data_IF_955870418615
#
_entry.id   IF_955870418615
#
_cell.length_a   1.000
_cell.length_b   1.000
_cell.length_c   1.000
_cell.angle_alpha   90.00
_cell.angle_beta   90.00
_cell.angle_gamma   90.00
#
_symmetry.space_group_name_H-M   'P 1'
#
loop_
_entity.id
_entity.type
_entity.pdbx_description
1 polymer ?
#
# COMPACT_ATOMS: atom_id res chain seq x y z
N UNK A 1 -0.46 -5.45 -8.86
CA UNK A 1 -1.52 -5.50 -7.40
C UNK A 1 -2.39 -6.78 -7.54
N UNK A 2 -2.17 -7.37 -6.44
CA UNK A 2 -3.42 -8.73 -6.69
C UNK A 2 -4.60 -8.16 -5.95
N UNK A 3 -5.98 -7.93 -6.42
CA UNK A 3 -7.42 -7.93 -5.61
C UNK A 3 -7.67 -9.22 -4.99
N UNK A 4 -8.18 -9.04 -3.49
CA UNK A 4 -8.67 -9.86 -2.70
C UNK A 4 -9.53 -9.52 -2.00
N UNK A 5 -10.55 -10.39 -1.40
CA UNK A 5 -11.48 -10.27 -0.36
C UNK A 5 -11.23 -10.64 0.95
N UNK A 6 -10.37 -11.49 1.07
CA UNK A 6 -10.41 -12.32 2.37
C UNK A 6 -9.17 -11.00 3.16
N UNK A 7 -9.58 -10.93 4.31
CA UNK A 7 -8.91 -9.65 5.08
C UNK A 7 -7.34 -10.68 5.44
N UNK A 8 -7.12 -11.91 5.55
CA UNK A 8 -6.29 -12.86 6.59
C UNK A 8 -5.39 -12.82 5.93
N UNK A 9 -5.30 -12.79 4.30
CA UNK A 9 -4.57 -13.16 3.02
C UNK A 9 -3.53 -11.77 3.36
N UNK A 10 -4.35 -10.36 4.05
CA UNK A 10 -3.37 -8.90 3.57
C UNK A 10 -2.96 -8.96 5.06
N UNK A 11 -3.90 -9.70 6.15
CA UNK A 11 -2.74 -9.98 7.78
C UNK A 11 -1.96 -10.28 7.63
N UNK A 12 -1.33 -11.52 6.83
CA UNK A 12 -0.61 -12.33 6.61
C UNK A 12 0.19 -11.65 6.36
N UNK A 13 0.40 -11.19 4.77
CA UNK A 13 1.77 -10.81 4.04
C UNK A 13 2.24 -9.22 4.95
N UNK A 14 0.83 -8.87 5.93
CA UNK A 14 1.76 -7.19 6.80
C UNK A 14 2.47 -8.13 7.88
N UNK A 15 2.64 -9.43 8.02
CA UNK A 15 3.69 -10.09 9.17
C UNK A 15 4.62 -10.46 8.22
N UNK A 16 4.98 -10.96 7.41
CA UNK A 16 5.67 -11.75 6.47
C UNK A 16 6.55 -10.84 5.82
N UNK A 17 5.77 -10.09 5.20
CA UNK A 17 6.60 -9.24 3.79
C UNK A 17 7.36 -8.06 5.00
N UNK A 18 8.59 -7.65 4.67
CA UNK A 18 9.03 -6.39 4.91
C UNK A 18 8.36 -4.83 4.45
N UNK A 19 7.95 -5.00 3.77
CA UNK A 19 7.14 -3.97 3.21
C UNK A 19 5.58 -4.08 2.25
N UNK A 20 5.08 -4.07 2.10
CA UNK A 20 3.58 -4.13 2.23
C UNK A 20 2.71 -2.97 1.55
N UNK A 21 2.09 -2.55 0.30
CA UNK A 21 0.89 -1.47 -0.14
C UNK A 21 -0.51 -2.21 -0.25
N UNK A 22 -1.09 -1.08 0.73
CA UNK A 22 -2.42 -2.11 0.56
C UNK A 22 -3.51 -0.70 -0.13
N UNK A 23 -4.12 -1.12 -1.14
CA UNK A 23 -5.19 -0.01 -1.71
C UNK A 23 -6.23 -0.32 -1.62
N UNK A 24 -7.20 0.82 -1.13
CA UNK A 24 -8.66 0.52 -0.63
C UNK A 24 -9.45 1.73 -1.58
N UNK A 25 -10.82 0.63 -1.85
CA UNK A 25 -11.33 1.40 -3.24
C UNK A 25 -13.17 1.37 -2.75
N UNK A 26 -13.72 1.83 -3.19
CA UNK A 26 -15.42 1.46 -3.25
C UNK A 26 -15.76 1.73 -4.47
N UNK A 27 -17.27 1.27 -4.66
CA UNK A 27 -17.85 1.14 -6.00
C UNK A 27 -18.48 2.82 -5.99
N UNK A 28 -18.30 2.98 -7.84
CA UNK A 28 -19.00 4.39 -7.78
C UNK A 28 -17.86 5.46 -7.72
N UNK A 29 -16.64 5.31 -7.53
CA UNK A 29 -15.39 6.44 -7.03
C UNK A 29 -14.94 6.32 -8.24
N UNK A 30 -15.34 7.27 -9.14
CA UNK A 30 -14.40 8.37 -10.53
C UNK A 30 -12.56 8.23 -10.01
N UNK A 31 -12.87 8.87 -9.46
CA UNK A 31 -11.40 9.46 -8.07
C UNK A 31 -10.10 8.01 -8.37
N UNK A 32 -11.36 7.21 -7.83
CA UNK A 32 -10.17 5.39 -7.74
C UNK A 32 -9.83 4.69 -9.25
N UNK A 33 -10.78 5.16 -10.38
CA UNK A 33 -10.58 4.58 -11.48
C UNK A 33 -9.47 5.35 -12.03
N UNK A 34 -9.06 6.92 -11.85
CA UNK A 34 -7.94 7.52 -12.30
C UNK A 34 -6.64 6.95 -11.19
N UNK A 35 -6.72 6.79 -10.20
CA UNK A 35 -5.50 6.76 -8.94
C UNK A 35 -5.26 5.07 -9.57
N UNK A 36 -5.99 3.73 -9.15
CA UNK A 36 -5.56 2.70 -9.28
C UNK A 36 -4.71 2.36 -10.68
N UNK A 37 -5.01 2.81 -11.89
CA UNK A 37 -3.45 2.29 -12.87
C UNK A 37 -2.19 3.25 -12.46
N UNK A 38 -2.20 4.42 -12.52
CA UNK A 38 -1.03 5.02 -11.91
C UNK A 38 -0.17 4.27 -10.49
N UNK A 39 -1.14 3.80 -9.38
CA UNK A 39 -0.38 3.14 -8.60
C UNK A 39 -0.34 1.61 -8.90
N UNK A 40 -0.47 1.17 -9.57
CA UNK A 40 -0.12 -0.36 -10.46
C UNK A 40 1.20 0.03 -11.18
N UNK A 41 1.26 1.23 -12.37
CA UNK A 41 2.36 1.31 -12.55
C UNK A 41 3.29 1.53 -11.67
N UNK A 42 3.42 2.40 -10.78
CA UNK A 42 4.46 2.90 -9.67
C UNK A 42 5.09 1.05 -9.14
N UNK A 43 3.85 0.92 -8.42
CA UNK A 43 4.33 -0.57 -7.98
C UNK A 43 5.09 -1.46 -8.81
N UNK A 44 4.59 -1.55 -10.47
CA UNK A 44 5.49 -2.51 -11.03
C UNK A 44 7.03 -2.43 -10.86
N UNK A 45 7.70 -1.32 -10.47
CA UNK A 45 8.91 -0.98 -10.24
C UNK A 45 9.36 -1.62 -9.05
N UNK A 46 8.56 -1.82 -8.22
CA UNK A 46 9.26 -2.42 -6.88
C UNK A 46 8.67 -3.93 -6.20
N UNK A 47 9.13 -4.82 -5.46
CA UNK A 47 8.99 -6.21 -5.43
C UNK A 47 8.11 -6.18 -4.19
N UNK A 48 7.28 -5.79 -4.08
CA UNK A 48 6.17 -5.16 -2.64
C UNK A 48 4.85 -6.03 -3.09
N UNK A 49 4.50 -6.99 -1.91
CA UNK A 49 3.30 -7.33 -1.97
C UNK A 49 2.41 -6.52 -2.15
N UNK A 50 1.73 -6.44 -2.88
CA UNK A 50 0.80 -4.98 -2.91
C UNK A 50 -1.01 -5.96 -3.47
N UNK A 51 -2.21 -5.18 -2.50
CA UNK A 51 -3.15 -5.64 -2.68
C UNK A 51 -4.49 -4.87 -2.65
N UNK A 52 -5.60 -4.94 -3.37
CA UNK A 52 -6.79 -4.31 -3.73
C UNK A 52 -7.90 -5.03 -3.27
N UNK A 53 -8.49 -4.06 -2.18
CA UNK A 53 -10.03 -4.51 -1.32
C UNK A 53 -10.85 -3.22 -1.95
N UNK A 54 -12.06 -3.83 -2.06
CA UNK A 54 -12.97 -2.64 -1.96
C UNK A 54 -13.75 -2.66 -0.46
N UNK A 55 -13.97 -1.65 0.17
CA UNK A 55 -14.14 -1.17 1.08
C UNK A 55 -15.75 -1.75 0.90
N UNK A 56 -16.99 -1.81 0.32
CA UNK A 56 -18.03 -2.26 0.51
C UNK A 56 -18.15 -3.69 0.17
N UNK A 57 -17.40 -4.43 -0.82
CA UNK A 57 -17.21 -5.68 -1.04
C UNK A 57 -17.21 -6.59 0.15
N UNK A 58 -15.95 -5.63 1.20
CA UNK A 58 -15.10 -6.19 2.13
C UNK A 58 -15.12 -5.39 3.29
N UNK A 59 -16.47 -5.40 4.23
CA UNK A 59 -17.09 -4.23 5.00
C UNK A 59 -15.59 -4.24 6.66
N UNK A 60 -14.87 -5.56 6.67
CA UNK A 60 -14.63 -5.50 7.85
C UNK A 60 -13.21 -4.98 7.41
N UNK A 61 -12.70 -5.18 6.10
CA UNK A 61 -11.21 -3.79 5.78
C UNK A 61 -11.65 -2.41 6.28
N UNK A 62 -12.15 -1.94 5.88
CA UNK A 62 -12.77 -0.32 6.50
C UNK A 62 -12.71 -0.40 7.68
N UNK A 63 -13.55 -0.90 8.77
CA UNK A 63 -12.73 -0.76 10.13
C UNK A 63 -11.80 -1.20 10.37
N UNK A 64 -11.47 -2.32 10.07
CA UNK A 64 -9.32 -2.76 10.53
C UNK A 64 -8.75 -1.53 10.23
N UNK A 65 -8.57 -1.23 8.71
CA UNK A 65 -7.57 0.37 8.25
C UNK A 65 -8.55 1.37 8.38
N UNK A 66 -9.42 1.38 9.11
CA UNK A 66 -10.14 2.65 9.94
C UNK A 66 -10.38 3.72 8.58
N UNK A 67 -10.59 2.74 7.41
CA UNK A 67 -11.25 4.00 6.06
C UNK A 67 -12.84 4.34 6.12
N UNK A 68 -12.75 5.68 5.93
CA UNK A 68 -14.23 6.25 5.54
C UNK A 68 -14.47 6.76 4.42
N UNK A 69 -13.15 6.64 3.51
CA UNK A 69 -13.52 7.61 2.49
C UNK A 69 -12.36 6.41 1.17
N UNK A 70 -12.68 6.82 -0.02
CA UNK A 70 -12.19 6.27 -1.06
C UNK A 70 -11.76 7.71 -2.07
N UNK A 71 -10.41 7.11 -2.53
CA UNK A 71 -9.33 6.10 -2.40
C UNK A 71 -8.62 6.32 -1.19
N UNK A 72 -7.73 5.17 -0.76
CA UNK A 72 -6.96 5.15 0.29
C UNK A 72 -5.89 4.05 -0.13
N UNK A 73 -4.47 4.63 0.25
CA UNK A 73 -3.45 4.19 -0.25
C UNK A 73 -2.82 3.75 1.39
N UNK A 74 -2.29 2.97 2.09
CA UNK A 74 -1.75 2.86 2.71
C UNK A 74 -0.18 1.58 2.70
N UNK A 75 0.50 2.55 3.19
CA UNK A 75 2.33 1.64 3.49
C UNK A 75 2.73 1.09 4.59
N UNK A 76 2.36 0.20 4.88
CA UNK A 76 2.89 -0.57 5.71
C UNK A 76 5.02 -1.02 5.20
N UNK A 77 5.61 -0.97 6.50
CA UNK A 77 6.95 -1.30 6.50
C UNK A 77 7.21 -1.52 7.82
N UNK A 78 7.73 -3.12 8.05
CA UNK A 78 8.21 -3.49 9.42
C UNK A 78 7.11 -3.95 10.25
N UNK A 79 5.61 -4.13 9.98
CA UNK A 79 4.36 -4.49 10.17
C UNK A 79 3.91 -2.85 10.88
N UNK A 80 4.48 -2.24 10.68
CA UNK A 80 4.08 -0.26 11.00
C UNK A 80 3.52 0.14 9.79
N UNK A 81 2.58 0.62 10.36
CA UNK A 81 1.68 2.11 9.12
C UNK A 81 2.99 3.26 8.33
N UNK A 82 3.63 3.52 7.84
CA UNK A 82 4.76 4.49 7.71
C UNK A 82 3.95 5.68 7.05
N UNK A 83 2.98 5.49 6.05
CA UNK A 83 2.34 6.38 4.91
C UNK A 83 0.75 5.54 4.63
N UNK A 84 0.16 7.46 4.96
CA UNK A 84 -1.54 6.87 4.12
C UNK A 84 -1.74 7.90 3.70
N UNK A 85 -2.49 8.14 2.64
CA UNK A 85 -3.13 8.80 1.61
C UNK A 85 -4.31 8.68 1.31
N UNK A 86 -5.40 9.77 1.44
CA UNK A 86 -6.88 9.34 1.09
C UNK A 86 -7.24 10.63 0.67
N UNK A 87 -8.31 10.35 -0.46
CA UNK A 87 -9.17 11.35 -1.27
C UNK A 87 -7.94 11.62 -2.20
N UNK A 88 -6.79 12.16 -1.77
CA UNK A 88 -5.70 12.99 -2.61
C UNK A 88 -4.59 12.21 -2.41
N UNK A 89 -4.41 11.97 -3.67
CA UNK A 89 -2.74 10.88 -3.68
C UNK A 89 -1.67 11.45 -4.33
N UNK A 90 -0.55 11.99 -3.69
CA UNK A 90 0.78 12.53 -4.04
C UNK A 90 1.85 11.12 -4.14
N UNK A 91 1.89 10.94 -5.79
CA UNK A 91 2.41 10.04 -6.51
C UNK A 91 4.40 10.58 -6.31
N UNK A 92 4.21 12.11 -6.74
CA UNK A 92 5.58 12.15 -5.92
C UNK A 92 6.27 11.46 -4.79
N UNK A 93 5.57 11.71 -3.73
CA UNK A 93 5.55 11.06 -2.44
C UNK A 93 5.85 10.34 -1.60
N UNK A 94 5.32 9.16 -3.03
CA UNK A 94 5.07 7.92 -2.79
C UNK A 94 6.02 6.81 -3.77
N UNK A 95 6.29 7.78 -4.81
CA UNK A 95 7.88 7.32 -5.25
C UNK A 95 9.08 7.55 -4.58
N UNK A 96 9.07 8.93 -3.96
CA UNK A 96 10.35 8.74 -3.02
C UNK A 96 10.70 7.79 -2.18
N UNK A 97 9.03 7.63 -1.09
CA UNK A 97 8.98 7.01 -0.15
C UNK A 97 9.58 5.55 -0.25
N UNK A 98 9.26 5.04 -1.55
CA UNK A 98 9.38 3.72 -2.14
C UNK A 98 10.61 3.72 -2.68
N UNK A 99 11.45 4.50 -3.12
CA UNK A 99 13.21 4.67 -3.24
C UNK A 99 13.97 4.85 -2.23
N UNK A 100 13.36 5.06 -0.52
CA UNK A 100 14.06 5.29 -0.04
C UNK A 100 14.04 3.51 0.77
N UNK A 101 12.95 2.99 0.74
CA UNK A 101 12.67 1.48 0.97
C UNK A 101 13.37 0.51 0.21
N UNK A 102 13.20 0.57 -0.74
CA UNK A 102 14.45 -0.42 -1.90
C UNK A 102 15.39 -0.09 -1.50
N UNK A 103 16.34 1.13 -1.71
CA UNK A 103 17.39 1.54 -1.03
C UNK A 103 18.05 1.01 0.34
N UNK A 104 17.23 1.25 1.61
CA UNK A 104 17.66 0.88 3.06
C UNK A 104 17.11 -1.00 2.84
N UNK A 105 16.55 -1.71 2.30
CA UNK A 105 16.65 -2.71 1.98
C UNK A 105 17.74 -3.48 1.61
N UNK A 106 18.87 -2.70 0.89
CA UNK A 106 19.96 -3.28 0.20
C UNK A 106 21.38 -2.78 1.19
N UNK A 107 21.26 -1.91 2.11
CA UNK A 107 22.12 -1.23 2.96
C UNK A 107 21.87 -1.30 4.11
N UNK A 108 22.70 -2.87 4.54
CA UNK A 108 22.78 -3.22 5.63
C UNK A 108 23.78 -1.82 6.70
N UNK A 109 23.33 -1.77 7.92
CA UNK A 109 23.83 -0.61 8.70
C UNK A 109 25.71 -0.87 9.32
N UNK A 110 26.15 -1.67 8.53
CA UNK A 110 27.65 -2.23 8.16
C UNK A 110 28.31 -1.94 7.24
N UNK A 111 27.25 -1.82 6.06
CA UNK A 111 28.44 -0.44 5.41
C UNK A 111 28.52 0.92 5.48
N UNK A 112 27.81 1.53 6.08
CA UNK A 112 27.93 3.25 6.86
C UNK A 112 29.16 3.63 7.12
N UNK A 113 29.67 2.81 8.10
CA UNK A 113 31.03 2.52 9.20
C UNK A 113 32.16 1.76 8.54
N UNK A 114 32.10 1.46 7.26
CA UNK A 114 33.52 1.13 6.88
C UNK A 114 34.32 2.33 6.18
#
# INVERSE_FOLDING_TARGET
MKKTTDLSEVQAALTQAETVAVYLSMPNCSVCQAVKPRFEELLSHYAFPSFHLDAVETPEVASTFQVLTAPVILIFHEQKEIERQARFIDFHRLTRLFEQLDTASQLSYEDLFK
#
